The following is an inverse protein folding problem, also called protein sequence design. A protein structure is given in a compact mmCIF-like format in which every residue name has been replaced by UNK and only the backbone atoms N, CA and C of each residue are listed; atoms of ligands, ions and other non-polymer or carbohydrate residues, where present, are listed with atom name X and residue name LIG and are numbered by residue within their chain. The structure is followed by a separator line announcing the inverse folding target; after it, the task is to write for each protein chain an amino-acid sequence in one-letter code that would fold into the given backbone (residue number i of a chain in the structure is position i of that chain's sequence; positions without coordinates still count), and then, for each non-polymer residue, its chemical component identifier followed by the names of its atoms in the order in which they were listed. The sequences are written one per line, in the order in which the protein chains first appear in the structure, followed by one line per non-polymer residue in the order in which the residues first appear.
data_IF_182896180730
#
_entry.id   IF_182896180730
#
_cell.length_a   1.000
_cell.length_b   1.000
_cell.length_c   1.000
_cell.angle_alpha   90.00
_cell.angle_beta   90.00
_cell.angle_gamma   90.00
#
_symmetry.space_group_name_H-M   'P 1'
#
loop_
_entity.id
_entity.type
_entity.pdbx_description
1 polymer ?
#
# COMPACT_ATOMS: atom_id res chain seq x y z
N UNK A 1 27.65 -1.88 14.22
CA UNK A 1 27.72 -1.71 13.10
C UNK A 1 26.68 -3.11 12.46
N UNK A 2 25.97 -3.13 11.24
CA UNK A 2 25.74 -4.02 10.50
C UNK A 2 26.48 -4.61 10.16
N UNK A 3 27.60 -4.58 9.93
CA UNK A 3 28.72 -5.79 9.49
C UNK A 3 28.93 -6.64 11.02
N UNK A 4 28.76 -6.14 12.19
CA UNK A 4 28.86 -6.76 13.90
C UNK A 4 27.77 -7.47 14.30
N UNK A 5 26.45 -7.16 13.30
CA UNK A 5 25.00 -7.88 13.59
C UNK A 5 25.14 -9.02 12.50
N UNK A 6 25.34 -9.18 11.01
CA UNK A 6 25.82 -10.20 10.28
C UNK A 6 26.83 -10.96 10.56
N UNK A 7 27.58 -10.90 11.28
CA UNK A 7 28.83 -11.41 11.78
C UNK A 7 28.28 -12.59 13.11
N UNK A 8 27.05 -12.09 14.07
CA UNK A 8 26.66 -12.37 14.89
C UNK A 8 25.18 -12.81 15.13
N UNK A 9 24.77 -13.13 13.82
CA UNK A 9 23.07 -13.14 13.90
C UNK A 9 22.52 -14.05 14.65
N UNK A 10 22.90 -14.80 14.87
CA UNK A 10 22.03 -15.86 15.91
C UNK A 10 22.04 -15.35 17.39
N UNK A 11 23.25 -14.75 17.66
CA UNK A 11 23.14 -14.15 19.01
C UNK A 11 22.03 -12.85 19.44
N UNK A 12 22.49 -12.06 18.36
CA UNK A 12 21.37 -10.63 17.88
C UNK A 12 19.71 -11.24 17.82
N UNK A 13 19.99 -12.66 17.29
CA UNK A 13 18.33 -13.10 17.31
C UNK A 13 17.67 -13.74 18.55
N UNK A 14 18.60 -13.98 18.87
CA UNK A 14 18.12 -14.25 20.46
C UNK A 14 17.77 -13.48 21.51
N UNK A 15 18.16 -12.42 21.38
CA UNK A 15 17.67 -10.81 22.32
C UNK A 15 16.65 -10.45 21.47
N UNK A 16 16.41 -10.63 20.53
CA UNK A 16 15.74 -9.59 18.96
C UNK A 16 15.35 -10.18 17.82
N UNK A 17 14.38 -10.97 18.29
CA UNK A 17 13.78 -12.36 18.10
C UNK A 17 12.95 -11.48 16.50
N UNK A 18 12.19 -10.04 16.62
CA UNK A 18 11.67 -9.28 15.61
C UNK A 18 12.43 -8.26 14.88
N UNK A 19 13.07 -8.22 13.75
CA UNK A 19 13.73 -6.93 13.02
C UNK A 19 12.87 -6.77 11.88
N UNK A 20 12.66 -5.19 11.80
CA UNK A 20 11.40 -3.94 11.15
C UNK A 20 12.78 -3.85 9.83
N UNK A 21 12.89 -3.91 9.82
CA UNK A 21 13.25 -3.23 7.65
C UNK A 21 12.39 -3.01 6.62
N UNK A 22 13.08 -1.96 5.74
CA UNK A 22 12.16 -1.69 4.50
C UNK A 22 12.32 -2.76 3.68
N UNK A 23 11.49 -3.13 2.75
CA UNK A 23 11.52 -4.33 1.88
C UNK A 23 12.61 -4.60 0.96
N UNK A 24 13.41 -3.08 0.52
CA UNK A 24 14.51 -3.23 -0.37
C UNK A 24 15.83 -3.68 0.41
N UNK A 25 15.52 -3.88 1.85
CA UNK A 25 16.77 -4.37 2.70
C UNK A 25 16.71 -5.62 3.36
N UNK A 26 15.18 -6.00 3.53
CA UNK A 26 14.80 -6.85 4.11
C UNK A 26 15.78 -8.54 3.86
N UNK A 27 16.33 -8.99 2.39
CA UNK A 27 17.55 -9.68 2.20
C UNK A 27 18.71 -9.60 2.69
N UNK A 28 18.97 -8.46 3.24
CA UNK A 28 20.57 -7.71 3.24
C UNK A 28 20.68 -7.23 4.66
N UNK A 29 20.37 -7.52 5.89
CA UNK A 29 20.71 -6.86 6.96
C UNK A 29 21.15 -7.63 8.27
N UNK A 30 20.90 -9.42 7.46
CA UNK A 30 20.98 -10.21 8.56
C UNK A 30 22.03 -11.27 7.69
N UNK A 31 22.64 -12.21 8.27
CA UNK A 31 23.74 -13.02 7.29
C UNK A 31 22.47 -13.88 6.24
N UNK A 32 23.38 -14.07 5.23
CA UNK A 32 22.41 -14.85 4.24
C UNK A 32 21.60 -16.09 3.97
N UNK A 33 22.44 -16.57 4.86
CA UNK A 33 22.12 -18.15 5.48
C UNK A 33 21.54 -18.42 6.32
N UNK A 34 20.93 -17.30 6.83
CA UNK A 34 19.45 -17.55 8.08
C UNK A 34 18.35 -17.07 7.34
N UNK A 35 17.25 -18.07 7.87
CA UNK A 35 16.24 -17.75 7.65
C UNK A 35 15.17 -17.57 8.72
N UNK A 36 14.24 -16.80 8.52
CA UNK A 36 13.36 -16.67 9.62
C UNK A 36 12.05 -17.07 9.38
N UNK A 37 11.20 -17.95 10.67
CA UNK A 37 9.85 -18.27 10.46
C UNK A 37 8.85 -17.90 9.20
N UNK A 38 8.99 -16.45 9.81
CA UNK A 38 7.98 -15.60 8.73
C UNK A 38 8.05 -14.24 8.70
N UNK A 39 7.84 -13.87 7.23
CA UNK A 39 8.24 -12.44 6.96
C UNK A 39 6.90 -11.76 6.56
N UNK A 40 6.58 -10.54 7.47
CA UNK A 40 5.55 -9.74 7.35
C UNK A 40 5.74 -8.26 6.40
N UNK A 41 4.99 -8.23 5.46
CA UNK A 41 5.34 -7.22 4.83
C UNK A 41 3.93 -6.25 4.62
N UNK A 42 4.12 -5.10 5.56
CA UNK A 42 2.92 -3.90 5.78
C UNK A 42 3.13 -2.72 4.26
N UNK A 43 1.98 -2.40 4.31
CA UNK A 43 1.67 -1.62 3.02
C UNK A 43 2.39 -2.50 1.49
N UNK A 44 1.73 -3.64 1.34
CA UNK A 44 2.11 -4.19 0.37
C UNK A 44 1.76 -3.68 -1.36
N UNK A 45 0.34 -2.59 -1.50
CA UNK A 45 0.06 -2.51 -2.12
C UNK A 45 0.49 -1.16 -3.01
N UNK A 46 1.87 -0.65 -2.03
CA UNK A 46 3.27 0.12 -2.44
C UNK A 46 4.22 -0.71 -3.16
N UNK A 47 4.18 -1.73 -2.50
CA UNK A 47 5.74 -2.27 -2.86
C UNK A 47 5.59 -2.93 -4.68
N UNK A 48 6.46 -2.94 -4.80
CA UNK A 48 7.05 -3.21 -6.60
C UNK A 48 7.18 -4.71 -6.38
N UNK A 49 6.54 -5.49 -7.45
CA UNK A 49 6.81 -6.94 -7.56
C UNK A 49 8.09 -7.53 -7.36
N UNK A 50 9.33 -7.22 -7.98
CA UNK A 50 10.36 -7.40 -7.54
C UNK A 50 10.74 -7.20 -6.17
N UNK A 51 10.70 -6.41 -5.64
CA UNK A 51 11.22 -5.90 -4.27
C UNK A 51 10.23 -6.64 -3.62
N UNK A 52 9.17 -7.24 -3.70
CA UNK A 52 8.63 -7.60 -2.76
C UNK A 52 8.90 -9.59 -2.82
N UNK A 53 9.02 -9.50 -3.94
CA UNK A 53 9.45 -11.57 -4.32
C UNK A 53 11.15 -10.88 -3.63
N UNK A 54 11.87 -10.40 -3.79
CA UNK A 54 12.98 -10.61 -3.20
C UNK A 54 13.18 -10.65 -1.81
N UNK A 55 12.01 -10.05 -1.26
CA UNK A 55 11.89 -10.36 0.51
C UNK A 55 11.17 -11.10 0.96
N UNK A 56 10.88 -12.19 -0.17
CA UNK A 56 9.82 -13.25 0.45
C UNK A 56 11.19 -14.47 0.58
N UNK A 57 12.60 -14.53 -0.16
CA UNK A 57 13.14 -14.86 -0.24
C UNK A 57 14.02 -15.30 1.30
N UNK A 58 13.61 -13.95 2.44
CA UNK A 58 14.22 -14.09 4.10
C UNK A 58 13.66 -14.70 4.59
N UNK A 59 12.17 -15.49 4.35
CA UNK A 59 11.79 -16.58 5.55
C UNK A 59 10.69 -17.75 4.83
N UNK A 60 10.29 -18.64 5.63
CA UNK A 60 9.57 -19.51 5.57
C UNK A 60 8.02 -19.43 5.05
N UNK A 61 7.27 -18.30 5.96
CA UNK A 61 6.23 -17.93 5.71
C UNK A 61 6.07 -16.65 5.32
N UNK A 62 5.13 -15.98 5.16
CA UNK A 62 4.41 -14.93 4.81
C UNK A 62 3.47 -14.72 5.01
N UNK A 63 3.24 -13.10 5.74
CA UNK A 63 2.01 -12.28 6.15
C UNK A 63 2.01 -11.02 4.98
N UNK A 64 1.17 -11.17 4.42
CA UNK A 64 1.50 -9.88 3.04
C UNK A 64 0.17 -8.92 3.63
N UNK A 65 0.09 -7.61 3.93
CA UNK A 65 -0.73 -6.29 4.57
C UNK A 65 -0.52 -5.86 3.44
N UNK A 66 -2.25 -5.15 2.87
CA UNK A 66 -2.24 -3.95 1.82
C UNK A 66 -3.74 -3.75 2.30
N UNK A 67 -3.26 -2.72 1.17
CA UNK A 67 -5.09 -2.35 0.12
C UNK A 67 -4.93 -1.95 -0.94
N UNK A 68 -5.63 -3.03 -1.78
CA UNK A 68 -5.51 -2.40 -3.19
C UNK A 68 -6.27 -1.04 -3.69
N UNK A 69 -7.45 -0.96 -2.84
CA UNK A 69 -8.27 0.41 -2.95
C UNK A 69 -7.68 1.90 -2.66
N UNK A 70 -5.79 1.47 -2.12
CA UNK A 70 -5.55 2.93 -1.83
C UNK A 70 -4.59 3.00 -3.16
N UNK A 71 -3.55 3.42 -2.72
CA UNK A 71 -2.50 3.47 -3.84
C UNK A 71 -1.46 2.91 -3.95
N UNK A 72 -1.16 2.54 -5.37
CA UNK A 72 -0.30 1.37 -6.00
C UNK A 72 1.01 2.19 -5.68
N UNK A 73 1.71 1.06 -5.99
CA UNK A 73 3.51 1.56 -6.42
C UNK A 73 3.09 2.52 -7.98
N UNK A 74 4.38 3.30 -7.57
CA UNK A 74 4.70 4.39 -8.64
C UNK A 74 5.73 3.90 -9.30
N UNK A 75 5.96 3.71 -11.05
CA UNK A 75 5.98 3.26 -12.08
C UNK A 75 6.68 3.68 -12.80
N UNK A 76 7.99 4.48 -13.20
CA UNK A 76 8.28 5.36 -13.78
C UNK A 76 8.29 4.75 -15.09
N UNK A 77 8.64 6.03 -16.24
CA UNK A 77 8.04 5.79 -17.34
C UNK A 77 9.57 4.73 -18.31
N UNK A 78 10.48 4.66 -17.19
CA UNK A 78 12.06 4.00 -17.44
C UNK A 78 11.63 2.88 -17.26
N UNK A 79 11.19 2.10 -16.13
CA UNK A 79 10.73 0.81 -15.62
C UNK A 79 9.42 0.63 -16.49
N UNK A 80 8.79 1.32 -16.71
CA UNK A 80 7.38 0.70 -17.70
C UNK A 80 8.04 -0.19 -19.06
N UNK A 81 8.84 1.05 -19.40
CA UNK A 81 9.44 0.70 -20.82
C UNK A 81 10.01 -0.86 -20.96
N UNK A 82 11.17 -0.75 -19.72
CA UNK A 82 12.45 -2.20 -19.02
C UNK A 82 11.30 -3.44 -18.97
N UNK A 83 9.59 -3.21 -18.49
CA UNK A 83 8.96 -4.08 -17.78
C UNK A 83 8.39 -4.43 -19.31
N UNK A 84 7.87 -3.96 -20.09
CA UNK A 84 6.78 -3.97 -21.25
C UNK A 84 7.83 -4.58 -22.02
N UNK A 85 9.36 -4.15 -22.07
CA UNK A 85 10.47 -5.15 -23.18
C UNK A 85 10.63 -6.31 -22.36
N UNK A 86 10.28 -6.66 -21.28
CA UNK A 86 10.79 -7.93 -20.60
C UNK A 86 9.35 -9.15 -21.13
N UNK A 87 8.36 -8.37 -20.47
CA UNK A 87 6.77 -9.26 -21.33
C UNK A 87 6.95 -9.88 -22.15
N UNK A 88 7.42 -8.60 -23.43
CA UNK A 88 7.58 -9.31 -24.81
C UNK A 88 8.45 -10.31 -25.04
N UNK A 89 9.28 -10.19 -24.26
CA UNK A 89 10.27 -11.42 -24.58
C UNK A 89 10.41 -12.59 -24.02
N UNK A 90 9.49 -12.43 -22.79
CA UNK A 90 9.57 -13.62 -21.81
C UNK A 90 8.30 -14.14 -21.60
N UNK A 91 7.28 -13.84 -22.29
CA UNK A 91 5.96 -14.40 -22.18
C UNK A 91 5.17 -14.38 -20.29
N UNK A 92 5.66 -13.33 -19.66
CA UNK A 92 4.94 -13.01 -18.45
C UNK A 92 3.71 -12.97 -18.13
N UNK A 93 3.45 -13.85 -17.69
CA UNK A 93 1.97 -13.69 -17.05
C UNK A 93 1.23 -12.94 -16.69
N UNK A 94 -0.24 -11.88 -16.57
CA UNK A 94 -0.63 -11.35 -16.50
C UNK A 94 -0.32 -10.60 -14.69
N UNK A 95 -0.21 -11.53 -14.01
CA UNK A 95 -0.63 -11.69 -12.86
C UNK A 95 0.71 -11.19 -12.19
N UNK A 96 1.92 -11.09 -13.36
CA UNK A 96 3.62 -10.37 -12.95
C UNK A 96 3.32 -8.81 -13.68
N UNK A 97 2.54 -8.74 -13.87
CA UNK A 97 2.39 -7.52 -14.94
C UNK A 97 3.19 -6.12 -14.18
N UNK A 98 4.12 -5.84 -14.08
CA UNK A 98 4.58 -4.65 -12.79
C UNK A 98 4.38 -3.68 -13.39
N UNK A 99 3.63 -3.64 -14.27
CA UNK A 99 3.27 -2.25 -14.40
C UNK A 99 1.72 -1.89 -14.15
N UNK A 100 0.98 -3.20 -13.86
CA UNK A 100 -0.58 -2.98 -13.79
C UNK A 100 -0.75 -3.33 -12.23
N UNK A 101 -0.25 -4.25 -11.88
CA UNK A 101 -0.19 -5.05 -10.45
C UNK A 101 0.61 -4.66 -9.56
N UNK A 102 0.74 -4.27 -8.43
CA UNK A 102 1.31 -4.08 -7.11
C UNK A 102 2.04 -5.54 -6.66
N UNK A 103 2.89 -5.85 -5.65
CA UNK A 103 3.36 -6.77 -4.72
C UNK A 103 2.11 -7.60 -4.71
N UNK A 104 0.88 -7.20 -3.54
CA UNK A 104 -0.24 -7.21 -2.80
C UNK A 104 -1.16 -7.95 -4.33
N UNK A 105 -1.36 -7.02 -5.16
CA UNK A 105 -2.31 -7.34 -6.31
C UNK A 105 -1.69 -8.96 -7.09
N UNK A 106 -0.57 -8.88 -7.19
CA UNK A 106 0.16 -10.04 -7.98
C UNK A 106 0.27 -11.21 -6.69
N UNK A 107 0.46 -11.41 -5.25
CA UNK A 107 -0.18 -12.23 -4.42
C UNK A 107 -1.34 -13.06 -4.27
N UNK A 108 -2.10 -12.01 -4.63
CA UNK A 108 -3.54 -12.34 -4.73
C UNK A 108 -4.13 -13.00 -5.68
N UNK A 109 -3.47 -12.89 -6.79
CA UNK A 109 -3.74 -13.61 -8.45
C UNK A 109 -2.99 -14.68 -8.43
N UNK A 110 -1.79 -15.07 -7.83
CA UNK A 110 -1.00 -15.78 -7.92
C UNK A 110 -1.33 -16.86 -6.75
N UNK A 111 -1.65 -16.80 -5.77
CA UNK A 111 -1.95 -17.36 -4.40
C UNK A 111 -2.91 -17.04 -3.92
N UNK A 112 -4.01 -17.72 -4.98
CA UNK A 112 -5.75 -18.57 -4.78
C UNK A 112 -5.88 -18.51 -3.63
N UNK A 113 -5.37 -19.59 -3.15
CA UNK A 113 -5.41 -20.51 -2.44
C UNK A 113 -5.13 -19.86 -0.75
N UNK A 114 -4.42 -19.18 -0.83
CA UNK A 114 -4.10 -18.68 0.55
C UNK A 114 -4.88 -18.09 1.35
N UNK A 115 -5.55 -17.86 2.66
CA UNK A 115 -6.24 -17.15 3.59
C UNK A 115 -6.20 -15.91 2.79
N UNK A 116 -7.33 -14.99 2.92
CA UNK A 116 -7.35 -13.79 2.68
C UNK A 116 -8.24 -13.24 3.69
N UNK A 117 -8.57 -12.29 4.38
CA UNK A 117 -9.33 -11.66 5.01
C UNK A 117 -9.46 -10.07 5.09
N UNK A 118 -10.55 -9.72 5.01
CA UNK A 118 -10.70 -8.09 4.78
C UNK A 118 -10.70 -7.56 6.52
N UNK A 119 -10.05 -6.86 7.09
CA UNK A 119 -10.05 -6.30 8.18
C UNK A 119 -11.55 -4.78 8.28
N UNK A 120 -12.46 -5.32 8.99
CA UNK A 120 -13.58 -4.58 8.51
C UNK A 120 -13.44 -3.61 9.28
N UNK A 121 -13.57 -3.55 11.30
CA UNK A 121 -13.45 -2.65 12.02
C UNK A 121 -12.66 -1.19 12.15
N UNK A 122 -13.57 -0.34 11.78
CA UNK A 122 -12.84 1.02 11.12
C UNK A 122 -12.82 2.36 12.68
N UNK A 123 -11.51 2.48 12.93
CA UNK A 123 -11.80 3.13 14.47
C UNK A 123 -11.16 4.20 14.43
N UNK A 124 -10.91 4.92 12.83
CA UNK A 124 -10.23 6.21 12.63
C UNK A 124 -11.61 7.20 12.69
N UNK A 125 -12.11 7.67 11.23
CA UNK A 125 -13.03 8.21 11.07
C UNK A 125 -14.35 8.72 11.41
N UNK A 126 -15.44 9.65 11.62
CA UNK A 126 -16.25 9.26 12.30
C UNK A 126 -17.04 8.88 10.90
N UNK A 127 -18.66 7.92 11.29
CA UNK A 127 -19.37 7.13 10.77
C UNK A 127 -19.64 8.12 9.25
N UNK A 128 -19.80 9.00 9.46
CA UNK A 128 -20.51 9.96 7.88
C UNK A 128 -19.22 9.88 7.02
N UNK A 129 -17.99 10.04 7.74
CA UNK A 129 -16.54 10.51 6.81
C UNK A 129 -16.46 9.21 6.33
N UNK A 130 -16.48 7.57 7.17
CA UNK A 130 -15.43 6.55 6.75
C UNK A 130 -17.20 5.76 5.89
N UNK A 131 -18.25 6.18 5.58
CA UNK A 131 -19.27 5.64 5.48
C UNK A 131 -19.36 6.32 3.99
N UNK A 132 -18.98 7.37 3.16
CA UNK A 132 -18.41 7.82 2.09
C UNK A 132 -17.72 6.40 1.31
N UNK A 133 -16.70 6.78 1.99
CA UNK A 133 -15.17 5.82 1.36
C UNK A 133 -15.82 4.37 1.31
N UNK A 134 -16.33 3.77 2.59
CA UNK A 134 -16.77 2.47 2.37
C UNK A 134 -18.04 2.21 1.12
N UNK A 135 -19.10 3.08 1.19
CA UNK A 135 -19.87 3.08 -0.13
C UNK A 135 -19.00 2.70 -1.26
N UNK A 136 -17.85 3.53 -1.58
CA UNK A 136 -17.78 3.96 -2.74
C UNK A 136 -16.05 2.76 -3.16
N UNK A 137 -15.91 1.99 -2.00
CA UNK A 137 -14.30 1.26 -2.70
C UNK A 137 -14.56 -0.24 -1.85
N UNK A 138 -15.66 -0.28 -0.70
CA UNK A 138 -15.70 -1.25 -0.23
C UNK A 138 -17.13 -2.05 0.30
N UNK A 139 -17.55 -1.90 -0.80
CA UNK A 139 -19.15 -2.19 -1.28
C UNK A 139 -20.01 -2.28 0.17
N UNK A 140 -19.85 -1.38 0.94
CA UNK A 140 -20.56 -1.56 2.50
C UNK A 140 -20.07 -2.40 3.40
N UNK A 141 -18.49 -3.00 3.06
CA UNK A 141 -18.13 -4.17 3.95
C UNK A 141 -17.20 -3.16 5.70
N UNK A 142 -17.02 -2.12 5.62
CA UNK A 142 -16.27 -1.81 6.99
C UNK A 142 -17.25 -1.53 8.11
N UNK A 143 -17.21 -1.77 9.21
CA UNK A 143 -18.05 -1.40 9.89
C UNK A 143 -17.18 -0.36 10.99
N UNK A 144 -18.02 0.89 10.89
CA UNK A 144 -17.65 2.23 11.88
C UNK A 144 -17.57 1.61 13.50
N UNK A 145 -16.47 2.02 14.38
CA UNK A 145 -16.67 1.93 15.46
C UNK A 145 -16.46 3.00 16.64
N UNK A 146 -16.58 4.06 15.41
CA UNK A 146 -16.89 5.29 16.51
C UNK A 146 -18.08 5.83 15.95
N UNK A 147 -18.74 6.65 17.19
CA UNK A 147 -20.02 7.33 17.10
C UNK A 147 -20.18 8.52 16.51
N UNK A 148 -21.40 8.80 16.11
CA UNK A 148 -21.78 9.91 15.69
C UNK A 148 -22.67 10.71 16.77
N UNK A 149 -21.82 11.71 17.55
CA UNK A 149 -22.30 12.65 17.92
C UNK A 149 -23.01 13.79 17.94
N UNK A 150 -24.12 13.10 16.70
CA UNK A 150 -24.32 14.98 16.07
C UNK A 150 -24.42 15.72 15.34
N UNK A 151 -22.54 15.69 15.28
CA UNK A 151 -21.84 16.88 13.83
C UNK A 151 -22.74 17.14 12.56
N UNK A 152 -22.60 18.30 12.70
CA UNK A 152 -23.88 18.88 10.99
C UNK A 152 -22.25 18.72 10.49
N UNK A 153 -21.41 19.07 10.71
CA UNK A 153 -21.02 19.91 9.30
C UNK A 153 -19.34 18.82 9.58
N UNK A 154 -19.27 17.59 9.15
CA UNK A 154 -18.48 16.46 9.27
C UNK A 154 -17.69 16.05 7.55
N UNK A 155 -18.87 16.73 6.69
CA UNK A 155 -18.36 16.49 5.38
C UNK A 155 -19.36 17.00 4.44
N UNK A 156 -18.54 18.19 3.54
CA UNK A 156 -19.67 18.96 2.55
C UNK A 156 -19.28 19.07 1.43
N UNK A 157 -19.80 18.62 0.45
CA UNK A 157 -19.62 18.35 -0.90
C UNK A 157 -19.83 20.17 -1.42
N UNK A 158 -18.55 20.98 -1.84
CA UNK A 158 -18.39 22.05 -3.11
C UNK A 158 -18.17 21.68 -4.34
N UNK A 159 -19.28 22.16 -5.07
CA UNK A 159 -19.46 22.22 -6.32
C UNK A 159 -18.80 22.91 -7.58
N UNK A 160 -17.91 22.59 -7.74
CA UNK A 160 -17.30 23.87 -9.13
C UNK A 160 -18.02 23.57 -10.59
N UNK A 161 -17.65 24.51 -11.34
CA UNK A 161 -18.01 24.36 -12.86
C UNK A 161 -17.31 23.23 -13.55
N UNK A 162 -17.63 22.93 -14.36
CA UNK A 162 -17.23 21.00 -14.66
C UNK A 162 -15.97 21.62 -15.88
N UNK A 163 -15.26 20.99 -15.68
CA UNK A 163 -13.71 21.06 -16.54
C UNK A 163 -12.83 20.59 -15.89
N UNK A 164 -12.19 20.35 -16.67
CA UNK A 164 -10.24 19.72 -16.12
C UNK A 164 -9.43 21.35 -16.20
N UNK A 165 -9.29 21.59 -15.30
CA UNK A 165 -8.69 22.95 -15.00
C UNK A 165 -7.55 23.18 -14.47
N UNK A 166 -6.71 21.89 -14.08
CA UNK A 166 -5.66 21.84 -13.40
C UNK A 166 -3.92 21.80 -14.61
N UNK A 167 -3.31 22.46 -13.75
CA UNK A 167 -2.01 22.75 -14.88
C UNK A 167 -0.88 22.28 -13.84
N UNK A 168 -0.10 21.93 -14.33
CA UNK A 168 1.07 20.72 -13.78
C UNK A 168 0.45 19.81 -12.46
N UNK A 169 1.14 20.60 -11.41
CA UNK A 169 0.42 19.89 -10.05
C UNK A 169 -0.50 20.91 -9.15
N UNK A 170 -0.89 21.87 -9.54
CA UNK A 170 -2.23 22.94 -9.04
C UNK A 170 -3.33 22.79 -9.88
N UNK A 171 -4.59 23.26 -9.19
CA UNK A 171 -5.66 23.20 -9.95
C UNK A 171 -6.04 24.76 -9.35
N UNK A 172 -5.59 25.85 -9.94
CA UNK A 172 -5.82 27.23 -9.60
C UNK A 172 -7.26 27.76 -9.34
N UNK A 173 -8.31 27.45 -9.88
CA UNK A 173 -9.67 27.38 -9.53
C UNK A 173 -10.41 26.71 -8.64
N UNK A 174 -10.07 25.30 -7.87
CA UNK A 174 -9.85 24.80 -6.87
C UNK A 174 -9.64 25.47 -5.23
N UNK A 175 -8.55 26.15 -5.89
CA UNK A 175 -7.62 26.79 -4.70
C UNK A 175 -8.35 28.37 -4.52
N UNK A 176 -9.05 28.89 -5.82
CA UNK A 176 -9.87 29.98 -5.63
C UNK A 176 -11.30 29.84 -4.78
N UNK A 177 -12.00 29.06 -4.72
CA UNK A 177 -13.21 28.23 -4.08
C UNK A 177 -12.78 28.34 -2.94
N UNK A 178 -12.07 27.31 -2.41
CA UNK A 178 -11.53 27.17 -1.54
C UNK A 178 -10.90 28.45 -0.76
N UNK A 179 -10.59 29.59 -1.31
CA UNK A 179 -10.04 30.52 -0.47
C UNK A 179 -10.79 31.81 -0.76
N UNK A 180 -11.98 31.84 -1.40
CA UNK A 180 -13.12 32.72 -1.90
C UNK A 180 -14.11 32.85 -1.08
N UNK A 181 -14.58 31.19 -1.36
CA UNK A 181 -16.13 30.45 -1.19
C UNK A 181 -16.22 29.66 0.40
N UNK A 182 -15.06 28.47 0.35
CA UNK A 182 -15.01 27.95 1.84
C UNK A 182 -14.65 28.23 2.48
N UNK A 183 -13.39 28.68 2.97
CA UNK A 183 -12.89 28.91 4.40
C UNK A 183 -13.18 30.47 4.88
N UNK A 184 -13.76 30.91 4.51
CA UNK A 184 -14.77 32.46 5.06
C UNK A 184 -15.90 32.21 5.55
N UNK A 185 -15.98 30.78 5.33
CA UNK A 185 -16.95 30.74 6.13
C UNK A 185 -16.75 29.72 7.79
N UNK A 186 -15.57 29.34 7.85
CA UNK A 186 -15.07 28.75 9.34
C UNK A 186 -14.20 29.92 9.61
#
# INVERSE_FOLDING_TARGET
TVSGIKANTEVFLKEYPVVLSSTYKSNTNIHSDYVFDYVIMDEASQIDIKTGALALSCAMNAVIVGDSKQLPNVVSQADALAYGAVRANYAVGDCYDAVKCSFLQSCIEVFREAPTTLLREHYRCPPKIIGFCNQRFYDGALLAMTTDEGESKVLQVVRTVEGNHARGHFNQREIDVLMQEVLPEY
#
